data_IF_582075901782
#
_entry.id   IF_582075901782
#
_cell.length_a   1.000
_cell.length_b   1.000
_cell.length_c   1.000
_cell.angle_alpha   90.00
_cell.angle_beta   90.00
_cell.angle_gamma   90.00
#
_symmetry.space_group_name_H-M   'P 1'
#
loop_
_entity.id
_entity.type
_entity.pdbx_description
1 polymer ?
#
# COMPACT_ATOMS: atom_id res chain seq x y z
N UNK A 1 15.52 -36.16 49.61
CA UNK A 1 15.69 -36.15 47.85
C UNK A 1 15.36 -35.71 46.79
N UNK A 2 14.21 -36.20 46.68
CA UNK A 2 13.03 -35.42 45.72
C UNK A 2 12.93 -34.22 45.92
N UNK A 3 12.79 -33.48 46.80
CA UNK A 3 12.28 -31.81 46.77
C UNK A 3 13.87 -31.55 46.94
N UNK A 4 15.06 -31.56 46.99
CA UNK A 4 16.15 -30.60 46.62
C UNK A 4 16.69 -30.85 45.20
N UNK A 5 16.02 -32.12 44.59
CA UNK A 5 16.55 -32.10 43.22
C UNK A 5 15.59 -31.07 42.29
N UNK A 6 14.08 -30.93 42.56
CA UNK A 6 13.10 -30.09 42.15
C UNK A 6 13.32 -28.53 42.15
N UNK A 7 13.79 -28.81 43.59
CA UNK A 7 14.57 -26.63 43.34
C UNK A 7 15.70 -26.63 42.74
N UNK A 8 16.82 -27.28 42.66
CA UNK A 8 18.09 -27.21 42.08
C UNK A 8 17.58 -26.94 40.29
N UNK A 9 16.71 -27.75 40.09
CA UNK A 9 16.40 -27.71 38.15
C UNK A 9 15.19 -26.42 38.40
N UNK A 10 14.48 -25.93 39.46
CA UNK A 10 13.64 -24.53 39.04
C UNK A 10 14.64 -23.73 39.44
N UNK A 11 15.62 -23.58 40.29
CA UNK A 11 16.49 -22.44 40.04
C UNK A 11 17.52 -22.36 39.13
N UNK A 12 17.88 -23.36 38.10
CA UNK A 12 18.92 -23.38 37.29
C UNK A 12 17.75 -22.43 35.87
N UNK A 13 16.27 -23.09 35.58
CA UNK A 13 15.61 -22.70 34.68
C UNK A 13 15.42 -21.15 35.18
N UNK A 14 15.34 -20.81 36.21
CA UNK A 14 14.94 -19.16 36.38
C UNK A 14 16.57 -18.78 35.91
N UNK A 15 17.49 -18.45 36.56
CA UNK A 15 19.20 -18.59 36.23
C UNK A 15 18.99 -18.68 34.78
N UNK A 16 18.82 -19.56 33.64
CA UNK A 16 18.56 -19.48 32.51
C UNK A 16 18.40 -18.87 31.85
N UNK A 17 16.95 -17.99 32.27
CA UNK A 17 15.65 -17.51 31.73
C UNK A 17 16.22 -16.16 31.62
N UNK A 18 16.47 -15.49 33.50
CA UNK A 18 17.19 -14.35 33.55
C UNK A 18 18.64 -13.94 32.25
N UNK A 19 19.49 -15.01 32.11
CA UNK A 19 20.90 -15.25 31.60
C UNK A 19 19.91 -14.63 30.13
N UNK A 20 19.30 -15.58 29.64
CA UNK A 20 18.38 -15.27 28.26
C UNK A 20 17.81 -13.56 28.13
N UNK A 21 17.05 -13.25 28.89
CA UNK A 21 16.81 -11.83 29.56
C UNK A 21 17.14 -10.59 29.03
N UNK A 22 18.76 -10.61 30.27
CA UNK A 22 19.33 -10.06 30.03
C UNK A 22 20.94 -10.13 28.71
N UNK A 23 20.51 -10.91 27.32
CA UNK A 23 21.29 -11.34 26.71
C UNK A 23 20.48 -10.52 25.80
N UNK A 24 18.89 -10.28 25.66
CA UNK A 24 18.22 -9.79 24.47
C UNK A 24 17.70 -8.67 24.92
N UNK A 25 18.55 -7.97 26.60
CA UNK A 25 18.44 -6.61 26.88
C UNK A 25 19.74 -6.18 26.35
N UNK A 26 21.18 -6.76 26.04
CA UNK A 26 22.21 -6.09 25.49
C UNK A 26 21.90 -5.08 24.35
N UNK A 27 21.80 -3.33 25.25
CA UNK A 27 22.13 -2.14 23.74
C UNK A 27 23.12 -2.41 22.75
N UNK A 28 22.51 -2.85 21.24
CA UNK A 28 23.54 -2.84 20.73
C UNK A 28 24.13 -4.09 19.89
N UNK A 29 23.48 -5.19 20.57
CA UNK A 29 23.73 -6.72 19.98
C UNK A 29 22.80 -6.83 18.35
N UNK A 30 23.74 -7.06 17.32
CA UNK A 30 22.78 -7.41 16.21
C UNK A 30 21.60 -6.24 15.57
N UNK A 31 20.23 -6.17 15.44
CA UNK A 31 19.23 -5.94 15.11
C UNK A 31 19.14 -4.18 15.44
N UNK A 32 19.76 -3.77 16.64
CA UNK A 32 19.50 -2.46 16.98
C UNK A 32 21.02 -1.51 16.71
N UNK A 33 22.38 -2.24 16.43
CA UNK A 33 23.78 -2.18 15.67
C UNK A 33 23.43 -0.49 15.02
N UNK A 34 22.57 -0.38 14.35
CA UNK A 34 21.86 0.61 13.60
C UNK A 34 21.06 1.25 13.77
N UNK A 35 20.32 1.00 14.85
CA UNK A 35 19.28 2.08 15.28
C UNK A 35 19.50 3.43 15.50
N UNK A 36 19.42 4.16 15.39
CA UNK A 36 19.70 5.43 16.12
C UNK A 36 19.19 5.81 17.79
N UNK A 37 20.46 6.37 18.54
CA UNK A 37 20.33 5.89 20.27
C UNK A 37 18.69 7.38 20.40
N UNK A 38 17.60 6.16 20.52
CA UNK A 38 16.53 7.35 21.10
C UNK A 38 16.28 7.78 22.60
N UNK A 39 16.17 8.97 22.83
CA UNK A 39 15.75 9.37 24.46
C UNK A 39 14.71 8.44 24.61
N UNK A 40 14.86 7.98 25.90
CA UNK A 40 13.92 6.79 26.83
C UNK A 40 12.43 7.63 26.82
N UNK A 41 12.27 9.07 26.86
CA UNK A 41 10.91 9.40 26.85
C UNK A 41 10.10 9.84 25.38
N UNK A 42 11.02 9.44 24.30
CA UNK A 42 10.25 9.53 22.69
C UNK A 42 9.50 8.42 22.49
N UNK A 43 8.15 8.43 22.52
CA UNK A 43 7.18 7.76 22.35
C UNK A 43 7.57 7.23 20.58
N UNK A 44 7.11 5.88 20.44
CA UNK A 44 7.04 5.97 18.74
C UNK A 44 5.47 5.65 17.98
N UNK A 45 5.56 6.10 17.10
CA UNK A 45 3.95 5.66 16.13
C UNK A 45 3.51 4.61 16.90
N UNK A 46 1.98 3.93 17.15
CA UNK A 46 1.89 3.04 17.43
C UNK A 46 0.72 2.35 16.06
N UNK A 47 1.07 0.80 15.45
CA UNK A 47 0.27 0.41 14.28
C UNK A 47 -0.97 0.36 14.94
N UNK A 48 -1.14 0.07 15.91
CA UNK A 48 -2.13 -0.38 16.24
C UNK A 48 -3.45 0.50 16.53
N UNK A 49 -2.97 1.73 16.89
CA UNK A 49 -3.84 3.36 17.04
C UNK A 49 -3.93 3.97 15.59
N UNK A 50 -2.50 3.43 14.75
CA UNK A 50 -2.63 4.56 13.22
C UNK A 50 -4.33 3.16 12.72
N UNK A 51 -4.27 1.68 12.80
CA UNK A 51 -5.13 1.38 12.19
C UNK A 51 -6.28 1.55 12.93
N UNK A 52 -7.01 1.87 14.37
CA UNK A 52 -7.61 2.28 15.09
C UNK A 52 -8.20 4.13 13.93
N UNK A 53 -7.48 4.28 13.59
CA UNK A 53 -7.64 5.90 12.95
C UNK A 53 -8.26 5.77 11.71
N UNK A 54 -7.78 4.68 10.85
CA UNK A 54 -7.91 4.08 9.63
C UNK A 54 -9.15 3.55 9.46
N UNK A 55 -9.77 2.89 10.80
CA UNK A 55 -11.27 2.48 10.65
C UNK A 55 -12.49 3.66 11.05
N UNK A 56 -11.89 4.78 12.05
CA UNK A 56 -12.66 5.32 12.04
C UNK A 56 -12.66 6.56 10.96
N UNK A 57 -11.73 6.82 10.14
CA UNK A 57 -11.54 7.52 8.84
C UNK A 57 -12.34 6.42 7.82
N UNK A 58 -12.44 5.15 7.61
CA UNK A 58 -13.66 4.54 6.78
C UNK A 58 -15.16 4.68 7.12
N UNK A 59 -15.39 4.82 8.38
CA UNK A 59 -16.98 4.89 9.03
C UNK A 59 -17.01 6.51 8.42
N UNK A 60 -16.14 7.45 8.48
CA UNK A 60 -16.64 8.46 8.09
C UNK A 60 -16.69 8.99 6.42
N UNK A 61 -16.15 8.27 5.91
CA UNK A 61 -16.01 8.32 4.22
C UNK A 61 -17.18 7.85 3.77
N UNK A 62 -17.46 6.32 4.88
CA UNK A 62 -18.65 5.57 4.21
C UNK A 62 -19.73 5.69 5.54
N UNK A 63 -20.53 6.26 5.51
CA UNK A 63 -21.19 6.46 6.59
C UNK A 63 -22.20 5.23 6.77
N UNK A 64 -22.82 4.78 7.72
CA UNK A 64 -23.75 3.59 7.54
C UNK A 64 -22.98 1.83 7.23
N UNK A 65 -21.67 1.90 6.83
CA UNK A 65 -21.15 0.58 6.23
C UNK A 65 -19.89 0.65 6.93
N UNK A 66 -19.24 0.99 7.88
CA UNK A 66 -18.71 0.75 8.93
C UNK A 66 -18.52 1.27 10.54
N UNK A 67 -18.63 0.50 11.59
CA UNK A 67 -19.26 0.90 12.41
C UNK A 67 -20.44 0.53 13.06
N UNK A 68 -20.68 2.03 13.62
CA UNK A 68 -22.65 1.61 14.08
C UNK A 68 -23.07 1.89 12.69
N UNK A 69 -24.27 1.21 12.06
CA UNK A 69 -25.37 0.63 10.85
C UNK A 69 -26.58 1.67 11.06
N UNK A 70 -26.52 1.83 12.30
CA UNK A 70 -27.85 2.41 12.32
C UNK A 70 -27.98 4.41 11.98
N UNK A 71 -27.86 4.58 10.79
CA UNK A 71 -27.03 6.52 11.28
C UNK A 71 -28.20 6.48 10.21
N UNK A 72 -29.32 7.79 11.09
CA UNK A 72 -30.11 8.21 10.60
C UNK A 72 -29.62 9.73 10.22
N UNK A 73 -30.32 10.26 8.72
CA UNK A 73 -29.74 11.52 8.51
C UNK A 73 -29.51 12.69 9.57
N UNK A 74 -30.53 12.28 10.22
CA UNK A 74 -30.50 14.04 11.38
C UNK A 74 -29.09 13.50 12.21
N UNK A 75 -28.63 12.68 12.35
CA UNK A 75 -27.64 12.32 13.50
C UNK A 75 -25.87 12.42 12.45
N UNK A 76 -26.42 12.07 11.02
CA UNK A 76 -24.94 11.91 10.44
C UNK A 76 -24.04 13.14 10.70
N UNK A 77 -24.39 14.28 11.01
CA UNK A 77 -23.67 15.69 11.29
C UNK A 77 -23.11 15.49 12.72
N UNK A 78 -23.93 14.52 13.17
CA UNK A 78 -23.02 14.39 15.12
C UNK A 78 -22.01 13.08 15.17
N UNK A 79 -22.58 12.28 14.07
CA UNK A 79 -21.36 11.12 13.77
C UNK A 79 -20.40 11.62 12.58
N UNK A 80 -20.51 11.69 12.25
CA UNK A 80 -19.23 12.61 11.47
C UNK A 80 -18.53 13.48 12.44
N UNK A 81 -19.23 14.48 12.96
CA UNK A 81 -17.96 15.66 13.59
C UNK A 81 -17.32 14.80 15.14
N UNK A 82 -18.12 14.34 15.74
CA UNK A 82 -17.77 13.61 16.71
C UNK A 82 -16.53 12.55 16.58
N UNK A 83 -16.69 11.60 15.82
CA UNK A 83 -15.48 10.76 15.24
C UNK A 83 -13.93 11.92 14.43
N UNK A 84 -14.44 13.46 13.28
CA UNK A 84 -13.55 13.31 13.27
C UNK A 84 -12.51 14.65 14.29
N UNK A 85 -13.23 14.63 15.38
CA UNK A 85 -12.39 15.32 16.43
C UNK A 85 -11.87 14.32 17.20
N UNK A 86 -12.19 13.24 17.21
CA UNK A 86 -11.57 11.84 17.80
C UNK A 86 -10.71 11.59 16.95
N UNK A 87 -10.36 11.79 15.92
CA UNK A 87 -9.67 11.78 15.07
C UNK A 87 -8.47 12.76 14.81
N UNK A 88 -8.82 13.81 14.78
CA UNK A 88 -7.77 15.18 14.94
C UNK A 88 -7.17 14.73 16.06
N UNK A 89 -7.46 14.55 17.32
CA UNK A 89 -6.94 14.50 18.41
C UNK A 89 -5.62 13.38 18.79
N UNK A 90 -6.24 12.01 18.12
CA UNK A 90 -5.63 11.05 18.11
C UNK A 90 -4.11 10.65 16.85
N UNK A 91 -4.81 11.34 16.09
CA UNK A 91 -4.00 11.31 14.74
C UNK A 91 -2.32 12.50 14.53
N UNK A 92 -3.00 13.45 14.73
CA UNK A 92 -1.87 14.68 15.73
C UNK A 92 -0.87 14.04 16.29
N UNK A 93 -1.13 13.30 17.62
CA UNK A 93 -0.33 12.98 18.63
C UNK A 93 0.62 11.35 17.72
N UNK A 94 -0.18 10.48 16.79
CA UNK A 94 0.56 9.77 15.85
C UNK A 94 1.41 10.74 15.08
N UNK A 95 1.18 11.40 14.01
CA UNK A 95 2.08 12.49 13.33
C UNK A 95 3.55 12.83 14.41
N UNK A 96 2.85 13.68 14.76
CA UNK A 96 4.00 14.13 15.87
C UNK A 96 5.10 12.61 16.47
N UNK A 97 4.69 11.72 17.04
CA UNK A 97 5.70 10.60 17.23
C UNK A 97 6.46 10.12 15.66
N UNK A 98 5.70 10.26 14.99
CA UNK A 98 5.83 10.18 13.41
C UNK A 98 7.43 11.11 13.24
N UNK A 99 6.92 12.49 13.18
CA UNK A 99 7.87 13.65 13.04
C UNK A 99 9.34 12.98 13.91
N UNK A 100 8.86 13.30 15.34
CA UNK A 100 9.88 13.23 16.44
C UNK A 100 10.47 11.52 15.95
N UNK A 101 10.59 10.17 15.16
CA UNK A 101 11.03 9.71 15.13
C UNK A 101 12.09 9.73 14.03
N UNK A 102 11.95 10.50 13.08
CA UNK A 102 12.73 11.00 11.75
C UNK A 102 13.75 12.08 11.82
N UNK A 103 13.26 12.78 12.78
CA UNK A 103 14.63 13.68 13.59
C UNK A 103 15.74 13.43 14.22
N UNK A 104 16.93 13.86 13.71
CA UNK A 104 17.90 13.32 13.99
C UNK A 104 19.05 14.24 15.47
N UNK A 105 18.71 12.95 16.20
CA UNK A 105 19.55 13.38 17.18
C UNK A 105 18.99 13.68 18.31
N UNK A 106 18.54 13.24 19.62
CA UNK A 106 18.97 13.98 21.49
C UNK A 106 18.32 14.88 21.28
N UNK A 107 18.01 15.33 20.57
CA UNK A 107 16.91 16.74 20.65
C UNK A 107 15.41 16.64 21.80
N UNK A 108 15.52 17.05 22.87
CA UNK A 108 14.16 17.26 23.13
C UNK A 108 12.94 17.44 22.02
N UNK A 109 11.79 16.93 22.06
CA UNK A 109 10.91 17.32 21.16
C UNK A 109 10.58 18.64 20.99
N UNK A 110 11.55 19.39 19.95
CA UNK A 110 11.32 20.73 19.49
C UNK A 110 9.87 21.35 19.70
N UNK A 111 9.26 22.40 20.53
CA UNK A 111 7.88 22.88 20.72
C UNK A 111 7.68 22.92 18.89
N UNK A 112 8.11 22.95 18.17
CA UNK A 112 7.71 22.95 16.60
C UNK A 112 6.91 21.53 16.08
N UNK A 113 7.31 20.45 16.95
CA UNK A 113 6.89 19.05 16.61
C UNK A 113 5.21 19.41 16.84
N UNK A 114 4.90 19.87 17.93
CA UNK A 114 3.86 19.72 18.04
C UNK A 114 2.77 20.85 17.14
N UNK A 115 3.02 21.85 16.79
CA UNK A 115 2.72 23.00 15.46
C UNK A 115 2.44 22.07 14.13
N UNK A 116 3.58 21.75 13.68
CA UNK A 116 3.70 20.87 12.54
C UNK A 116 2.90 19.98 12.74
N UNK A 117 2.35 18.95 13.33
CA UNK A 117 1.93 17.76 13.94
C UNK A 117 0.40 18.08 13.39
N UNK A 118 0.22 19.16 13.84
CA UNK A 118 -1.09 20.27 14.02
C UNK A 118 -1.41 20.70 12.76
N UNK A 119 -0.84 21.30 12.09
CA UNK A 119 -0.72 21.79 11.14
C UNK A 119 -0.77 20.63 10.18
N UNK A 120 0.17 19.64 10.01
CA UNK A 120 -0.66 18.54 8.93
C UNK A 120 -1.48 17.99 9.26
N UNK A 121 -1.97 17.68 10.03
CA UNK A 121 -2.92 17.26 10.55
C UNK A 121 -4.29 17.43 9.99
N UNK A 122 -4.48 19.64 10.06
CA UNK A 122 -5.66 19.87 9.84
C UNK A 122 -5.27 19.67 8.23
N UNK A 123 -4.34 20.00 7.16
CA UNK A 123 -4.10 19.74 6.23
C UNK A 123 -4.72 18.47 5.62
N UNK A 124 -4.51 17.82 6.55
CA UNK A 124 -5.26 15.87 5.45
C UNK A 124 -6.49 16.01 5.82
N UNK A 125 -7.07 16.65 6.92
CA UNK A 125 -8.18 16.11 7.49
C UNK A 125 -9.19 17.25 6.19
N UNK A 126 -8.27 18.08 5.87
CA UNK A 126 -8.89 18.97 4.66
C UNK A 126 -9.35 18.35 3.26
N UNK A 127 -8.67 17.26 3.42
CA UNK A 127 -8.33 16.56 1.73
C UNK A 127 -9.57 15.35 2.30
N UNK A 128 -10.36 15.00 3.19
CA UNK A 128 -11.05 13.86 3.13
C UNK A 128 -12.71 13.77 2.24
N UNK A 129 -12.90 15.18 2.06
CA UNK A 129 -13.93 15.58 0.73
C UNK A 129 -13.51 14.95 -0.40
N UNK A 130 -12.00 15.52 -1.02
CA UNK A 130 -12.17 14.79 -2.30
C UNK A 130 -11.67 13.44 -2.31
N UNK A 131 -10.81 12.71 -0.86
CA UNK A 131 -10.54 11.38 -0.85
C UNK A 131 -12.06 10.58 -1.07
N UNK A 132 -13.16 11.04 -0.28
CA UNK A 132 -14.62 10.48 -0.35
C UNK A 132 -15.25 10.72 -1.80
N UNK A 133 -15.14 11.59 -2.49
CA UNK A 133 -15.60 11.72 -3.53
C UNK A 133 -14.64 10.84 -4.87
N UNK A 134 -13.25 10.41 -4.93
CA UNK A 134 -12.62 9.61 -5.26
C UNK A 134 -12.80 7.97 -4.86
N UNK A 135 -13.65 7.97 -4.06
CA UNK A 135 -13.78 6.69 -3.25
C UNK A 135 -14.83 6.12 -4.11
N UNK A 136 -16.07 7.35 -4.00
CA UNK A 136 -17.12 6.75 -4.81
C UNK A 136 -17.12 6.64 -6.26
N UNK A 137 -16.31 7.35 -7.07
CA UNK A 137 -15.79 6.74 -8.21
C UNK A 137 -15.25 5.39 -8.61
N UNK A 138 -14.47 5.16 -7.97
CA UNK A 138 -13.59 3.63 -7.67
C UNK A 138 -14.85 2.63 -7.43
N UNK A 139 -15.83 2.95 -6.31
CA UNK A 139 -16.88 2.20 -5.97
C UNK A 139 -17.84 1.91 -7.52
N UNK A 140 -18.24 2.85 -7.83
CA UNK A 140 -18.94 3.03 -9.06
C UNK A 140 -18.00 2.10 -10.25
N UNK A 141 -16.94 2.09 -10.45
CA UNK A 141 -16.08 1.54 -11.43
C UNK A 141 -15.88 0.07 -11.43
N UNK A 142 -15.91 -0.23 -10.21
CA UNK A 142 -16.22 -1.43 -9.29
C UNK A 142 -16.80 -2.37 -9.80
N UNK A 143 -18.45 -1.35 -9.40
CA UNK A 143 -20.03 -1.96 -9.58
C UNK A 143 -19.92 -2.53 -10.84
N UNK A 144 -19.82 -1.63 -11.99
CA UNK A 144 -19.83 -1.80 -13.42
C UNK A 144 -18.91 -2.40 -14.04
N UNK A 145 -17.66 -2.46 -13.20
CA UNK A 145 -16.55 -3.71 -13.92
C UNK A 145 -16.70 -5.01 -13.69
N UNK A 146 -17.25 -5.08 -12.73
CA UNK A 146 -17.47 -6.83 -11.94
C UNK A 146 -19.09 -7.40 -12.49
N UNK A 147 -19.50 -7.72 -13.54
CA UNK A 147 -20.59 -8.40 -13.30
C UNK A 147 -21.56 -9.35 -12.43
N UNK A 148 -20.71 -9.82 -11.36
CA UNK A 148 -21.24 -10.62 -10.35
C UNK A 148 -21.28 -9.58 -9.19
N UNK A 149 -21.33 -8.09 -9.07
CA UNK A 149 -21.61 -7.47 -8.11
C UNK A 149 -23.27 -6.94 -8.07
N UNK A 150 -23.74 -7.13 -6.96
CA UNK A 150 -25.31 -7.26 -7.24
C UNK A 150 -25.81 -5.75 -7.15
N UNK A 151 -24.64 -4.97 -6.26
CA UNK A 151 -24.92 -3.14 -6.08
C UNK A 151 -23.99 -2.84 -5.72
N UNK A 152 -24.05 -1.69 -5.17
CA UNK A 152 -22.32 -0.54 -4.79
C UNK A 152 -22.53 -0.82 -3.65
N UNK A 153 -23.53 -1.38 -2.93
CA UNK A 153 -23.50 -1.59 -1.27
C UNK A 153 -22.23 -3.25 -0.98
N UNK A 154 -23.15 -3.93 -2.03
CA UNK A 154 -21.92 -5.19 -1.39
C UNK A 154 -20.45 -4.90 -2.13
N UNK A 155 -19.69 -3.91 -3.26
CA UNK A 155 -18.38 -3.54 -3.25
C UNK A 155 -18.39 -2.89 -1.99
N UNK A 156 -18.46 -2.11 -1.42
CA UNK A 156 -18.19 -1.47 -0.59
C UNK A 156 -17.62 -2.63 0.93
N UNK A 157 -18.92 -3.26 1.19
CA UNK A 157 -18.60 -4.29 2.34
C UNK A 157 -17.97 -5.52 2.39
N UNK A 158 -17.82 -5.95 0.40
CA UNK A 158 -16.89 -6.74 0.61
C UNK A 158 -15.74 -7.08 -0.37
N UNK A 159 -15.55 -6.01 -1.08
CA UNK A 159 -14.22 -6.40 -1.97
C UNK A 159 -13.15 -5.46 -1.40
N UNK A 160 -11.89 -6.23 -1.25
CA UNK A 160 -10.71 -6.24 -1.13
C UNK A 160 -10.07 -5.19 -1.91
N UNK A 161 -10.32 -4.72 -3.14
CA UNK A 161 -9.52 -3.83 -3.91
C UNK A 161 -10.28 -2.27 -3.53
N UNK A 162 -11.73 -2.06 -2.99
CA UNK A 162 -11.91 -0.88 -2.24
C UNK A 162 -11.82 -1.01 -0.53
N UNK A 163 -11.15 -1.60 -0.06
CA UNK A 163 -10.35 -1.53 1.48
C UNK A 163 -8.55 -1.09 0.60
N UNK A 164 -8.43 -2.09 0.06
CA UNK A 164 -7.08 -1.46 -0.43
C UNK A 164 -6.75 -0.40 -1.06
N UNK A 165 -7.91 0.73 -1.98
CA UNK A 165 -7.39 1.87 -2.41
C UNK A 165 -8.24 2.80 -1.73
N UNK A 166 -9.07 2.46 -0.23
CA UNK A 166 -9.15 3.53 0.69
C UNK A 166 -8.08 3.88 1.39
N UNK A 167 -7.32 2.76 1.98
CA UNK A 167 -5.91 2.95 2.98
C UNK A 167 -5.15 3.78 1.85
N UNK A 168 -4.61 3.24 0.66
CA UNK A 168 -3.62 3.87 -0.75
C UNK A 168 -3.98 5.38 -0.43
N UNK A 169 -5.22 5.53 -1.25
CA UNK A 169 -5.57 7.20 -0.90
C UNK A 169 -5.67 8.09 0.00
N UNK A 170 -6.22 7.75 1.28
CA UNK A 170 -5.74 8.00 2.93
C UNK A 170 -4.15 8.01 3.03
N UNK A 171 -3.31 7.05 2.73
CA UNK A 171 -2.02 7.50 2.44
C UNK A 171 -1.39 8.32 1.92
N UNK A 172 -1.79 8.42 0.21
CA UNK A 172 -1.30 9.04 -0.33
C UNK A 172 -1.29 10.67 -0.44
N UNK A 173 -2.54 10.76 0.42
CA UNK A 173 -2.37 12.20 0.72
C UNK A 173 -1.45 12.79 1.84
N UNK A 174 -1.14 11.65 3.11
CA UNK A 174 -0.53 11.95 4.38
C UNK A 174 1.13 11.82 3.52
N UNK A 175 1.16 10.90 2.44
CA UNK A 175 2.90 10.95 2.11
C UNK A 175 2.62 12.51 0.79
N UNK A 176 1.63 12.85 0.35
CA UNK A 176 2.05 14.06 -0.31
C UNK A 176 2.13 15.88 0.10
N UNK A 177 2.00 15.14 1.42
CA UNK A 177 2.23 16.29 2.84
C UNK A 177 3.39 16.35 3.93
N UNK A 178 4.37 15.18 3.57
CA UNK A 178 5.62 14.75 4.12
C UNK A 178 6.02 13.95 5.42
N UNK A 179 4.29 13.46 5.51
CA UNK A 179 3.97 12.88 6.88
C UNK A 179 5.24 11.55 7.14
N UNK A 180 5.63 10.76 7.99
CA UNK A 180 6.86 10.68 7.78
C UNK A 180 6.28 9.36 8.60
N UNK A 181 6.49 7.79 8.03
CA UNK A 181 6.21 6.50 8.41
C UNK A 181 4.80 6.14 8.69
N UNK A 182 4.14 7.03 8.94
CA UNK A 182 2.59 6.71 8.73
C UNK A 182 2.22 6.54 7.38
N UNK A 183 1.87 7.26 6.32
CA UNK A 183 2.02 6.84 4.84
C UNK A 183 2.09 4.94 4.43
N UNK A 184 3.21 4.48 5.00
CA UNK A 184 3.52 3.37 4.47
C UNK A 184 2.74 2.33 6.15
N UNK A 185 2.85 2.18 6.97
CA UNK A 185 2.12 1.68 8.08
C UNK A 185 0.45 1.37 7.90
N UNK A 186 0.07 2.39 7.19
CA UNK A 186 -1.40 2.22 6.53
C UNK A 186 -1.69 1.50 5.60
N UNK A 187 -0.84 1.43 4.17
CA UNK A 187 -0.17 0.79 2.65
C UNK A 187 -0.33 -0.77 3.49
N UNK A 188 0.60 -1.00 4.18
CA UNK A 188 1.05 -1.98 4.55
C UNK A 188 0.55 -2.28 5.51
N UNK A 189 -0.86 -2.05 6.08
CA UNK A 189 -1.94 -2.76 7.09
C UNK A 189 -2.77 -3.51 6.09
N UNK A 190 -3.25 -2.93 4.88
CA UNK A 190 -3.92 -2.89 3.98
C UNK A 190 -3.37 -3.84 2.84
N UNK A 191 -1.94 -4.08 2.78
CA UNK A 191 -1.44 -4.98 2.33
C UNK A 191 -1.51 -6.15 2.94
N UNK A 192 -1.67 -6.39 4.54
CA UNK A 192 -1.76 -7.78 4.47
C UNK A 192 -3.06 -8.71 5.15
N UNK A 193 -3.96 -7.55 5.36
CA UNK A 193 -5.27 -7.78 5.12
C UNK A 193 -5.84 -8.49 3.80
N UNK A 194 -5.15 -7.66 2.64
CA UNK A 194 -5.97 -8.25 1.03
C UNK A 194 -5.27 -8.42 0.39
N UNK A 195 -3.85 -8.98 0.72
CA UNK A 195 -2.70 -8.83 -0.11
C UNK A 195 -2.39 -7.84 -1.87
N UNK A 196 -2.98 -6.82 -1.35
CA UNK A 196 -2.73 -5.91 -2.76
C UNK A 196 -1.82 -4.69 -1.90
N UNK A 197 -0.45 -4.76 -2.69
CA UNK A 197 0.75 -3.40 -2.36
C UNK A 197 0.38 -3.00 -2.96
N UNK A 198 0.06 -1.45 -2.50
CA UNK A 198 -0.10 -0.13 -3.08
C UNK A 198 1.38 0.80 -2.58
N UNK A 199 1.94 1.32 -2.85
CA UNK A 199 3.09 2.39 -2.46
C UNK A 199 2.08 3.52 -2.27
N UNK A 200 2.02 4.11 -0.94
CA UNK A 200 1.77 5.36 -0.60
C UNK A 200 2.11 6.43 -1.76
N UNK A 201 3.29 6.73 -2.81
CA UNK A 201 3.98 7.61 -3.69
C UNK A 201 3.70 7.63 -4.76
N UNK A 202 2.69 6.30 -5.13
CA UNK A 202 2.32 6.03 -6.66
C UNK A 202 1.17 7.32 -6.54
N UNK A 203 1.01 7.32 -8.20
CA UNK A 203 0.08 8.17 -8.19
C UNK A 203 -1.00 7.71 -8.98
N UNK A 204 -2.47 7.75 -8.56
CA UNK A 204 -3.44 6.87 -9.18
C UNK A 204 -4.87 7.73 -9.40
N UNK A 205 -5.30 8.15 -10.63
CA UNK A 205 -6.16 8.41 -10.76
C UNK A 205 -7.88 8.32 -10.34
N UNK A 206 -8.50 9.03 -10.55
CA UNK A 206 -10.12 8.36 -10.66
C UNK A 206 -10.74 7.04 -11.24
N UNK A 207 -11.68 6.59 -10.60
CA UNK A 207 -12.55 5.25 -11.20
C UNK A 207 -11.26 4.13 -11.39
N UNK A 208 -10.41 4.00 -10.17
CA UNK A 208 -9.10 2.79 -10.31
C UNK A 208 -10.39 1.41 -9.87
N UNK A 209 -10.27 0.37 -10.44
CA UNK A 209 -10.85 -0.26 -10.56
C UNK A 209 -9.84 -2.00 -10.51
N UNK A 210 -9.64 -2.47 -8.90
CA UNK A 210 -9.09 -3.66 -8.83
C UNK A 210 -10.16 -5.07 -8.44
N UNK A 211 -9.51 -6.12 -9.49
CA UNK A 211 -10.47 -7.18 -9.41
C UNK A 211 -9.92 -8.34 -8.73
N UNK A 212 -10.66 -8.90 -7.83
CA UNK A 212 -9.68 -10.05 -6.69
C UNK A 212 -8.48 -9.11 -6.17
N UNK A 213 -7.50 -9.00 -6.83
CA UNK A 213 -6.26 -8.22 -6.63
C UNK A 213 -5.03 -8.88 -5.73
N UNK A 214 -5.49 -10.00 -4.91
CA UNK A 214 -4.58 -10.79 -4.10
C UNK A 214 -3.04 -10.41 -5.38
N UNK A 215 -1.63 -10.30 -4.83
CA UNK A 215 -0.39 -10.52 -5.24
C UNK A 215 -0.49 -9.36 -6.19
N UNK A 216 -1.39 -8.43 -6.04
CA UNK A 216 -0.75 -7.09 -6.81
C UNK A 216 0.07 -6.05 -6.48
N UNK A 217 1.24 -5.61 -6.96
CA UNK A 217 2.72 -4.83 -6.88
C UNK A 217 2.42 -3.67 -7.45
N UNK A 218 2.32 -2.48 -6.96
CA UNK A 218 2.12 -0.69 -7.40
C UNK A 218 3.25 -0.10 -6.87
N UNK A 219 4.36 0.02 -7.47
CA UNK A 219 5.51 0.77 -7.08
C UNK A 219 6.33 2.17 -6.73
N UNK A 220 6.26 2.23 -5.90
CA UNK A 220 6.43 3.68 -4.87
C UNK A 220 6.26 5.20 -6.58
N UNK A 221 7.03 4.59 -7.44
CA UNK A 221 6.95 5.85 -8.91
C UNK A 221 6.13 5.90 -9.98
N UNK A 222 4.98 4.72 -9.55
CA UNK A 222 3.73 4.67 -10.73
C UNK A 222 3.31 5.65 -10.97
N UNK A 223 2.72 5.79 -12.21
CA UNK A 223 1.71 7.24 -12.23
C UNK A 223 0.34 6.18 -13.45
N UNK A 224 -0.77 6.21 -12.76
CA UNK A 224 -1.93 5.29 -13.26
C UNK A 224 -2.97 6.47 -13.66
N UNK A 225 -3.87 6.38 -14.54
CA UNK A 225 -4.45 7.08 -15.06
C UNK A 225 -5.95 7.01 -14.70
N UNK A 226 -7.04 7.67 -15.12
CA UNK A 226 -8.09 7.24 -15.20
C UNK A 226 -8.80 6.38 -15.75
N UNK A 227 -9.96 5.29 -14.69
CA UNK A 227 -10.64 4.49 -15.27
C UNK A 227 -9.54 3.59 -15.57
N UNK A 228 -8.80 2.94 -14.81
CA UNK A 228 -7.59 2.24 -15.20
C UNK A 228 -7.99 0.49 -14.39
N UNK A 229 -7.92 -0.71 -15.00
CA UNK A 229 -8.46 -1.90 -14.46
C UNK A 229 -7.34 -2.68 -14.44
N UNK A 230 -7.62 -3.32 -12.66
CA UNK A 230 -6.17 -4.03 -13.06
C UNK A 230 -7.02 -5.59 -12.36
N UNK A 231 -6.22 -6.70 -12.25
CA UNK A 231 -6.39 -8.28 -11.98
C UNK A 231 -5.53 -8.68 -10.77
N UNK A 232 -5.67 -9.50 -10.14
CA UNK A 232 -4.99 -10.30 -9.45
C UNK A 232 -3.75 -10.59 -9.86
N UNK A 233 -2.30 -10.28 -9.24
CA UNK A 233 -0.93 -10.86 -9.23
C UNK A 233 -0.65 -10.08 -10.64
N UNK A 234 -0.89 -8.95 -11.32
CA UNK A 234 -0.49 -7.75 -11.47
C UNK A 234 0.65 -7.26 -10.67
N UNK A 235 1.83 -6.91 -11.54
CA UNK A 235 2.85 -6.08 -11.23
C UNK A 235 3.56 -5.19 -12.05
N UNK A 236 3.45 -3.48 -10.84
CA UNK A 236 4.06 -2.57 -11.91
C UNK A 236 4.97 -2.65 -10.82
N UNK A 237 6.39 -3.26 -11.25
CA UNK A 237 7.48 -2.84 -10.76
C UNK A 237 8.51 -1.85 -11.73
N UNK A 238 9.88 -1.88 -10.50
CA UNK A 238 11.25 -1.78 -11.17
C UNK A 238 11.55 -2.79 -11.94
N UNK A 239 12.56 -2.43 -13.21
CA UNK A 239 13.38 -3.08 -14.12
C UNK A 239 14.92 -3.86 -13.29
N UNK A 240 15.37 -2.50 -12.70
CA UNK A 240 16.42 -2.74 -12.21
C UNK A 240 16.60 -1.91 -11.17
N UNK A 241 17.81 -2.01 -9.87
CA UNK A 241 18.05 -1.07 -8.98
C UNK A 241 19.52 -0.06 -9.44
N UNK A 242 19.14 0.98 -9.46
CA UNK A 242 20.95 2.06 -9.81
C UNK A 242 21.89 1.80 -8.06
N UNK A 243 22.89 1.53 -8.31
CA UNK A 243 23.41 1.52 -6.84
C UNK A 243 24.56 2.81 -7.24
N UNK A 244 25.02 3.51 -5.85
CA UNK A 244 26.31 4.43 -6.15
C UNK A 244 27.13 4.05 -5.87
N UNK A 245 28.31 5.09 -5.73
CA UNK A 245 30.06 4.61 -5.80
C UNK A 245 30.24 3.96 -4.60
N UNK A 246 29.39 3.70 -3.49
CA UNK A 246 29.15 3.00 -2.20
C UNK A 246 28.98 1.32 -2.25
N UNK A 247 27.62 1.94 -3.01
CA UNK A 247 27.23 0.06 -3.63
C UNK A 247 25.54 0.25 -2.88
N UNK A 248 24.98 1.50 -2.61
CA UNK A 248 24.18 1.62 -1.77
C UNK A 248 22.58 2.11 -2.82
N UNK A 249 21.84 1.85 -2.84
CA UNK A 249 20.48 1.86 -3.95
C UNK A 249 20.43 3.12 -3.94
N UNK A 250 20.45 3.96 -5.53
CA UNK A 250 20.02 5.23 -5.11
C UNK A 250 18.66 5.19 -5.21
N UNK A 251 17.64 6.38 -4.39
CA UNK A 251 16.86 6.59 -3.60
C UNK A 251 16.11 7.86 -4.50
N UNK A 252 14.87 8.28 -4.80
CA UNK A 252 14.02 8.92 -5.23
C UNK A 252 14.08 9.00 -6.87
N UNK A 253 14.43 7.68 -7.69
CA UNK A 253 14.75 7.80 -9.33
C UNK A 253 13.42 7.51 -9.30
N UNK A 254 12.60 7.96 -10.69
CA UNK A 254 11.61 7.22 -11.55
C UNK A 254 11.87 5.71 -12.17
N UNK A 255 11.51 5.02 -11.55
CA UNK A 255 11.29 3.38 -12.00
C UNK A 255 10.27 3.04 -12.29
N UNK A 256 8.96 3.00 -12.09
CA UNK A 256 7.98 2.55 -12.30
C UNK A 256 7.25 3.04 -13.37
N UNK A 257 6.09 2.01 -13.78
CA UNK A 257 5.21 2.14 -15.30
C UNK A 257 4.63 3.85 -14.94
N UNK A 258 4.45 4.22 -16.57
CA UNK A 258 3.17 4.65 -16.38
C UNK A 258 2.19 4.20 -16.84
N UNK A 259 0.69 4.40 -16.81
CA UNK A 259 -0.36 3.46 -17.17
C UNK A 259 -1.00 4.63 -17.38
N UNK A 260 -1.55 4.61 -19.03
CA UNK A 260 -2.24 6.31 -19.32
C UNK A 260 -3.76 6.00 -18.98
N UNK A 261 -5.00 6.72 -19.24
CA UNK A 261 -6.30 6.37 -18.93
C UNK A 261 -6.57 5.06 -19.82
N UNK A 262 -7.89 4.73 -19.08
CA UNK A 262 -9.12 3.60 -19.97
C UNK A 262 -7.89 2.24 -20.45
N UNK A 263 -6.83 2.10 -19.55
CA UNK A 263 -6.17 0.38 -20.11
C UNK A 263 -6.54 -0.67 -18.69
N UNK A 264 -6.60 -1.50 -19.38
CA UNK A 264 -6.78 -2.57 -18.59
C UNK A 264 -5.77 -3.56 -18.98
N UNK A 265 -5.22 -4.30 -17.67
CA UNK A 265 -4.45 -5.00 -17.16
C UNK A 265 -4.58 -6.62 -16.05
N UNK A 266 -4.72 -7.66 -17.37
CA UNK A 266 -5.02 -8.69 -17.08
C UNK A 266 -4.33 -9.56 -16.02
N UNK A 267 -4.45 -10.65 -15.42
CA UNK A 267 -4.50 -11.21 -14.08
C UNK A 267 -2.41 -11.64 -14.60
N UNK A 268 -1.78 -11.83 -13.33
CA UNK A 268 -0.52 -11.87 -13.67
C UNK A 268 0.52 -11.17 -14.77
N UNK A 269 -0.16 -9.98 -15.25
CA UNK A 269 1.07 -9.57 -16.36
C UNK A 269 1.99 -8.61 -15.08
N UNK A 270 3.14 -8.76 -15.78
CA UNK A 270 4.54 -8.10 -15.24
C UNK A 270 4.49 -7.04 -16.03
N UNK A 271 4.97 -5.56 -15.32
CA UNK A 271 5.12 -4.69 -16.67
C UNK A 271 6.24 -3.47 -15.50
N UNK A 272 7.79 -3.87 -16.42
CA UNK A 272 8.87 -3.38 -14.85
C UNK A 272 9.26 -2.16 -15.89
N UNK A 273 9.88 -1.52 -15.30
CA UNK A 273 10.75 -0.05 -15.57
C UNK A 273 9.98 1.41 -15.92
N UNK A 274 10.37 2.32 -16.41
CA UNK A 274 9.84 3.48 -16.62
C UNK A 274 9.23 3.46 -18.27
N UNK A 275 8.43 2.52 -18.16
CA UNK A 275 7.86 2.33 -19.60
C UNK A 275 6.31 3.00 -19.72
N UNK A 276 5.98 3.41 -20.45
CA UNK A 276 4.64 3.85 -21.20
C UNK A 276 3.74 2.86 -21.34
N UNK A 277 2.20 2.78 -20.79
CA UNK A 277 1.15 1.78 -21.56
C UNK A 277 -0.03 2.89 -21.69
N UNK A 278 0.34 3.19 -23.35
CA UNK A 278 -0.45 4.10 -24.02
C UNK A 278 -2.40 4.12 -23.51
N UNK A 279 -2.95 4.40 -23.88
CA UNK A 279 -4.21 5.28 -23.39
C UNK A 279 -4.99 4.09 -24.26
N UNK A 280 -6.19 3.30 -23.47
CA UNK A 280 -6.84 2.83 -24.12
C UNK A 280 -6.61 1.32 -24.41
N UNK A 281 -5.35 0.45 -24.04
CA UNK A 281 -4.56 -0.03 -24.02
C UNK A 281 -4.95 -1.43 -23.49
N UNK A 282 -4.45 -2.39 -23.93
CA UNK A 282 -5.12 -3.90 -23.17
C UNK A 282 -4.25 -4.57 -22.99
N UNK A 283 -3.42 -5.39 -21.55
CA UNK A 283 -2.47 -5.96 -21.60
C UNK A 283 -3.30 -7.46 -21.07
N UNK A 284 -2.90 -8.73 -21.90
CA UNK A 284 -3.17 -9.81 -21.53
C UNK A 284 -2.84 -10.49 -20.21
N UNK A 285 -3.36 -11.50 -20.01
CA UNK A 285 -2.65 -12.24 -18.32
C UNK A 285 -1.38 -12.57 -19.06
N UNK A 286 -0.66 -12.45 -17.96
CA UNK A 286 0.61 -13.19 -17.41
C UNK A 286 1.85 -12.87 -19.21
N UNK A 287 1.19 -11.71 -19.17
CA UNK A 287 2.21 -10.90 -20.08
C UNK A 287 3.55 -10.16 -19.79
N UNK A 288 4.70 -10.74 -19.85
CA UNK A 288 6.07 -9.54 -19.31
C UNK A 288 6.32 -8.62 -20.16
N UNK A 289 6.34 -7.57 -19.70
CA UNK A 289 6.71 -6.30 -20.65
C UNK A 289 7.24 -5.31 -19.73
N UNK A 290 8.75 -4.66 -20.90
CA UNK A 290 9.43 -3.93 -20.49
C UNK A 290 9.87 -2.77 -21.36
N UNK A 291 9.03 -2.61 -22.19
CA UNK A 291 8.87 -1.70 -23.15
C UNK A 291 7.18 -1.13 -23.60
N UNK A 292 7.70 0.29 -23.54
CA UNK A 292 6.42 1.09 -23.54
C UNK A 292 5.69 0.38 -25.05
N UNK A 293 4.33 0.97 -24.90
CA UNK A 293 3.10 0.37 -26.32
C UNK A 293 2.50 1.73 -26.41
N UNK A 294 2.10 1.75 -27.35
CA UNK A 294 1.45 2.83 -28.01
C UNK A 294 0.10 2.41 -28.03
N UNK A 295 -0.71 4.07 -27.72
CA UNK A 295 -2.61 3.87 -27.48
C UNK A 295 -2.65 3.21 -28.46
N UNK A 296 -3.98 2.43 -27.84
CA UNK A 296 -4.69 1.31 -28.12
C UNK A 296 -4.66 -0.13 -28.72
N UNK A 297 -2.94 -0.34 -27.80
CA UNK A 297 -2.30 -1.48 -27.89
C UNK A 297 -3.22 -2.65 -27.93
N UNK A 298 -2.84 -3.73 -27.76
CA UNK A 298 -3.32 -5.00 -27.84
C UNK A 298 -2.00 -6.21 -27.49
N UNK A 299 -1.75 -6.47 -26.37
CA UNK A 299 -0.63 -7.37 -26.31
C UNK A 299 -0.85 -8.69 -25.64
N UNK A 300 -0.61 -9.63 -25.99
CA UNK A 300 -0.75 -10.99 -25.23
C UNK A 300 0.34 -12.04 -25.68
N UNK A 301 0.63 -13.13 -24.86
CA UNK A 301 1.52 -13.84 -24.64
C UNK A 301 1.66 -14.28 -26.50
N UNK A 302 0.90 -14.61 -27.36
CA UNK A 302 0.87 -14.94 -28.50
C UNK A 302 1.90 -14.41 -29.34
N UNK A 303 1.66 -12.91 -29.06
CA UNK A 303 2.36 -11.94 -30.10
C UNK A 303 4.08 -11.67 -29.54
N UNK A 304 3.90 -11.68 -28.59
CA UNK A 304 4.95 -11.66 -27.75
C UNK A 304 5.93 -13.27 -28.44
N UNK A 305 5.60 -13.97 -28.60
CA UNK A 305 6.72 -14.87 -29.05
C UNK A 305 6.89 -15.11 -30.55
N UNK A 306 5.86 -14.34 -31.33
CA UNK A 306 6.35 -14.23 -32.39
C UNK A 306 7.59 -13.12 -32.98
N UNK A 307 7.31 -12.06 -32.22
CA UNK A 307 8.68 -11.08 -32.02
C UNK A 307 9.78 -11.47 -31.92
N UNK A 308 9.93 -12.26 -30.49
CA UNK A 308 10.69 -12.77 -30.22
C UNK A 308 11.35 -13.71 -30.87
N UNK A 309 10.76 -14.94 -31.65
CA UNK A 309 10.99 -15.36 -32.68
C UNK A 309 11.75 -14.88 -33.93
N UNK A 310 11.02 -13.66 -34.93
CA UNK A 310 11.79 -12.85 -35.59
C UNK A 310 12.96 -12.54 -35.05
N UNK A 311 13.01 -11.94 -33.75
CA UNK A 311 14.25 -11.05 -33.26
C UNK A 311 15.33 -11.71 -33.03
N UNK A 312 15.49 -13.08 -32.58
CA UNK A 312 16.33 -14.37 -32.70
C UNK A 312 16.46 -15.13 -34.10
N UNK A 313 16.21 -14.86 -35.07
CA UNK A 313 16.47 -15.57 -35.54
C UNK A 313 15.71 -16.82 -36.32
N UNK A 314 14.65 -17.29 -35.07
CA UNK A 314 13.97 -18.71 -35.24
C UNK A 314 13.15 -18.61 -36.99
N UNK A 315 13.55 -19.73 -37.67
CA UNK A 315 12.50 -19.70 -38.89
C UNK A 315 11.03 -20.61 -38.49
N UNK A 316 10.13 -19.95 -38.76
CA UNK A 316 9.11 -20.67 -38.58
C UNK A 316 8.81 -22.35 -38.25
N UNK A 317 8.54 -22.67 -37.49
CA UNK A 317 8.32 -24.57 -37.80
C UNK A 317 6.90 -24.65 -38.86
N UNK A 318 7.23 -24.92 -40.08
CA UNK A 318 5.84 -25.29 -40.36
C UNK A 318 4.89 -26.18 -40.04
N UNK A 319 4.02 -26.05 -40.13
CA UNK A 319 2.57 -26.25 -39.76
C UNK A 319 2.37 -27.45 -40.28
N UNK A 320 3.04 -28.74 -39.33
CA UNK A 320 2.75 -30.06 -39.60
C UNK A 320 0.75 -30.31 -40.10
N UNK A 321 0.30 -30.98 -41.34
CA UNK A 321 -1.07 -30.50 -41.42
C UNK A 321 -1.61 -31.75 -40.30
N UNK A 322 -2.35 -31.60 -40.31
CA UNK A 322 -2.84 -33.17 -39.22
C UNK A 322 -2.86 -34.17 -40.57
N UNK A 323 -2.92 -35.49 -40.11
CA UNK A 323 -2.76 -36.74 -40.49
C UNK A 323 -4.52 -37.10 -40.31
N UNK A 324 -5.01 -37.20 -41.59
CA UNK A 324 -6.24 -37.97 -41.63
C UNK A 324 -6.49 -39.47 -41.46
N UNK A 325 -7.34 -39.37 -40.82
CA UNK A 325 -8.12 -40.86 -40.69
C UNK A 325 -8.91 -40.77 -39.96
#
# INVERSE_FOLDING_TARGET
RKKTVVRVEQATRQDDFKRLVDALCVPGNGITAGMKKRSRDQALPSRQIVGEIVEELRSILFPGYFGFSEIQEESLRFHVGSRLDRVRRTFQEQIKRGICFTCEKGSACLPDCDERARNLTVAFLRKLPEVQNKLALDVQASYEGDPAAANPDEVIFCYPGITAITNYRLAHELYRIDVPIIPRMITESAHSATGIDIHPGASIGESFFIDHGTGIVIGETCIIGKRVRIYQGVTLGAKSFQFDKDGAAVRGIQRHPIVEDDVTIYSGATILGRVTIGHGSVIGGNVWLVNSVPPGSRITQAQRREEDFERYGGSPRKKTRPLSA
#
